data_IF_858140044357
#
_entry.id   IF_858140044357
#
_cell.length_a   1.000
_cell.length_b   1.000
_cell.length_c   1.000
_cell.angle_alpha   90.00
_cell.angle_beta   90.00
_cell.angle_gamma   90.00
#
_symmetry.space_group_name_H-M   'P 1'
#
loop_
_entity.id
_entity.type
_entity.pdbx_description
1 polymer ?
#
# COMPACT_ATOMS: atom_id res chain seq x y z
N UNK A 1 3.92 -2.37 -59.79
CA UNK A 1 4.30 -0.49 -59.24
C UNK A 1 3.51 0.10 -58.61
N UNK A 2 2.06 0.29 -58.87
CA UNK A 2 1.64 1.23 -57.48
C UNK A 2 1.33 0.42 -55.98
N UNK A 3 1.32 -0.98 -55.86
CA UNK A 3 1.29 -1.50 -54.35
C UNK A 3 2.62 -1.31 -53.95
N UNK A 4 3.76 -0.95 -54.54
CA UNK A 4 4.98 -0.56 -53.71
C UNK A 4 4.98 0.59 -53.22
N UNK A 5 4.68 1.55 -54.06
CA UNK A 5 4.46 2.86 -53.76
C UNK A 5 3.46 3.04 -52.57
N UNK A 6 2.70 2.39 -52.04
CA UNK A 6 1.61 2.74 -50.89
C UNK A 6 2.48 1.92 -49.98
N UNK A 7 2.99 1.02 -49.59
CA UNK A 7 3.58 0.15 -48.97
C UNK A 7 5.07 1.39 -48.05
N UNK A 8 4.91 1.95 -48.96
CA UNK A 8 6.89 2.99 -48.80
C UNK A 8 5.76 4.00 -48.38
N UNK A 9 4.93 4.53 -48.71
CA UNK A 9 3.85 6.09 -47.97
C UNK A 9 3.09 5.39 -46.77
N UNK A 10 3.01 4.33 -46.09
CA UNK A 10 2.37 4.08 -44.87
C UNK A 10 3.50 3.68 -44.12
N UNK A 11 4.76 3.38 -44.55
CA UNK A 11 5.80 2.62 -43.22
C UNK A 11 6.18 4.49 -42.62
N UNK A 12 5.79 5.50 -43.52
CA UNK A 12 6.70 7.32 -43.16
C UNK A 12 5.81 8.13 -42.02
N UNK A 13 4.99 7.36 -41.04
CA UNK A 13 4.08 8.07 -40.44
C UNK A 13 4.00 7.05 -38.89
N UNK A 14 5.02 6.07 -38.47
CA UNK A 14 5.24 5.22 -37.36
C UNK A 14 5.55 7.04 -36.69
N UNK A 15 4.38 7.60 -36.05
CA UNK A 15 5.41 8.69 -35.15
C UNK A 15 6.25 8.16 -33.88
N UNK A 16 7.33 7.69 -33.98
CA UNK A 16 7.85 7.31 -33.27
C UNK A 16 7.94 7.92 -31.64
N UNK A 17 7.25 7.61 -30.95
CA UNK A 17 6.51 7.60 -29.45
C UNK A 17 7.97 8.51 -28.76
N UNK A 18 7.73 9.51 -28.13
CA UNK A 18 8.86 10.48 -28.04
C UNK A 18 8.52 9.79 -26.54
N UNK A 19 9.78 8.97 -26.11
CA UNK A 19 9.89 8.26 -24.65
C UNK A 19 9.80 9.41 -23.80
N UNK A 20 11.12 10.16 -23.92
CA UNK A 20 11.55 11.42 -23.03
C UNK A 20 9.90 12.51 -22.86
N UNK A 21 9.20 12.93 -23.60
CA UNK A 21 8.41 13.49 -23.99
C UNK A 21 7.11 13.38 -22.80
N UNK A 22 7.20 11.94 -23.07
CA UNK A 22 5.66 11.63 -22.36
C UNK A 22 6.10 11.07 -20.75
N UNK A 23 6.85 10.72 -20.60
CA UNK A 23 8.18 10.97 -18.95
C UNK A 23 7.76 12.34 -18.45
N UNK A 24 8.19 13.16 -19.42
CA UNK A 24 8.37 14.93 -19.14
C UNK A 24 6.84 15.39 -18.59
N UNK A 25 5.71 14.52 -19.67
CA UNK A 25 4.35 14.72 -19.11
C UNK A 25 3.92 14.21 -18.38
N UNK A 26 4.32 13.45 -17.58
CA UNK A 26 4.14 12.65 -16.12
C UNK A 26 4.19 13.33 -15.34
N UNK A 27 5.32 13.93 -15.08
CA UNK A 27 6.09 14.38 -14.09
C UNK A 27 5.26 15.02 -13.90
N UNK A 28 4.94 16.53 -14.33
CA UNK A 28 3.86 17.96 -14.50
C UNK A 28 2.62 17.71 -14.11
N UNK A 29 2.07 16.44 -14.61
CA UNK A 29 0.74 16.27 -13.88
C UNK A 29 0.87 15.74 -12.31
N UNK A 30 1.97 15.14 -12.09
CA UNK A 30 2.31 14.85 -10.56
C UNK A 30 1.68 16.14 -9.77
N UNK A 31 2.40 17.25 -10.29
CA UNK A 31 2.98 18.69 -9.43
C UNK A 31 1.19 19.20 -9.49
N UNK A 32 0.49 18.66 -10.42
CA UNK A 32 -1.31 19.74 -10.54
C UNK A 32 -1.69 18.77 -9.21
N UNK A 33 -2.43 19.75 -8.46
CA UNK A 33 -3.32 19.69 -7.05
C UNK A 33 -4.32 18.65 -7.60
N UNK A 34 -4.83 18.88 -8.78
CA UNK A 34 -6.45 17.90 -9.06
C UNK A 34 -5.90 16.46 -9.57
N UNK A 35 -4.91 16.37 -10.04
CA UNK A 35 -4.13 14.82 -10.22
C UNK A 35 -4.00 14.29 -8.89
N UNK A 36 -3.22 15.09 -8.29
CA UNK A 36 -2.93 14.28 -6.66
C UNK A 36 -4.17 13.98 -5.97
N UNK A 37 -5.46 14.71 -5.76
CA UNK A 37 -6.85 14.12 -5.48
C UNK A 37 -7.00 13.04 -6.11
N UNK A 38 -7.46 12.94 -7.50
CA UNK A 38 -7.50 11.76 -7.87
C UNK A 38 -6.77 10.38 -7.33
N UNK A 39 -5.60 10.47 -7.40
CA UNK A 39 -4.69 9.55 -6.74
C UNK A 39 -5.14 9.23 -5.20
N UNK A 40 -5.14 10.12 -4.65
CA UNK A 40 -5.42 9.57 -3.51
C UNK A 40 -6.64 9.18 -3.20
N UNK A 41 -7.88 9.58 -4.37
CA UNK A 41 -9.31 8.96 -4.43
C UNK A 41 -9.07 7.48 -4.72
N UNK A 42 -8.25 7.09 -5.91
CA UNK A 42 -7.95 6.21 -6.62
C UNK A 42 -7.22 4.88 -5.37
N UNK A 43 -6.32 4.97 -4.58
CA UNK A 43 -5.26 4.62 -4.08
C UNK A 43 -6.48 4.26 -2.59
N UNK A 44 -6.97 4.75 -2.01
CA UNK A 44 -8.07 5.01 -1.13
C UNK A 44 -9.01 3.73 -1.37
N UNK A 45 -9.50 3.98 -2.65
CA UNK A 45 -10.99 2.95 -3.06
C UNK A 45 -10.37 1.58 -3.49
N UNK A 46 -9.39 1.86 -3.87
CA UNK A 46 -8.45 0.21 -4.20
C UNK A 46 -7.85 -0.39 -2.99
N UNK A 47 -7.38 0.23 -1.87
CA UNK A 47 -7.65 0.06 -0.39
C UNK A 47 -9.03 -0.94 0.01
N UNK A 48 -9.40 -0.12 0.31
CA UNK A 48 -11.49 -0.48 0.55
C UNK A 48 -11.56 -1.51 -0.19
N UNK A 49 -11.63 -1.48 -1.72
CA UNK A 49 -12.16 -2.76 -2.61
C UNK A 49 -10.91 -3.78 -2.04
N UNK A 50 -9.59 -3.82 -2.07
CA UNK A 50 -9.25 -5.14 -2.00
C UNK A 50 -9.59 -5.57 -0.28
N UNK A 51 -9.49 -4.30 0.48
CA UNK A 51 -9.78 -5.22 1.60
C UNK A 51 -11.28 -5.93 2.59
N UNK A 52 -12.38 -5.15 1.46
CA UNK A 52 -13.43 -6.45 1.32
C UNK A 52 -13.46 -7.47 1.07
N UNK A 53 -12.82 -7.74 -0.44
CA UNK A 53 -13.10 -8.44 -1.50
C UNK A 53 -11.97 -9.62 -0.40
N UNK A 54 -10.98 -9.25 0.03
CA UNK A 54 -10.20 -10.74 0.78
C UNK A 54 -10.61 -10.79 2.04
N UNK A 55 -11.51 -9.87 2.70
CA UNK A 55 -12.24 -10.20 3.81
C UNK A 55 -12.61 -11.80 4.30
N UNK A 56 -13.31 -12.46 3.14
CA UNK A 56 -13.41 -13.61 3.14
C UNK A 56 -12.06 -14.53 3.08
N UNK A 57 -11.23 -14.11 2.64
CA UNK A 57 -10.18 -15.21 2.67
C UNK A 57 -9.17 -15.19 3.54
N UNK A 58 -8.87 -15.98 4.37
CA UNK A 58 -8.50 -15.91 5.62
C UNK A 58 -6.70 -15.97 5.30
N UNK A 59 -6.30 -14.82 6.12
CA UNK A 59 -4.78 -14.84 6.29
C UNK A 59 -3.91 -13.61 4.84
N UNK A 60 -4.96 -13.62 3.78
CA UNK A 60 -4.37 -12.52 2.70
C UNK A 60 -5.22 -11.19 2.60
N UNK A 61 -4.51 -9.99 3.19
CA UNK A 61 -4.64 -8.94 3.08
C UNK A 61 -3.77 -7.98 2.70
N UNK A 62 -4.14 -7.46 1.52
CA UNK A 62 -3.72 -6.10 0.58
C UNK A 62 -4.17 -5.06 1.01
N UNK A 63 -4.50 -5.29 2.06
CA UNK A 63 -5.32 -3.37 2.65
C UNK A 63 -4.17 -3.12 2.82
N UNK A 64 -3.53 -3.07 4.13
CA UNK A 64 -2.10 -3.06 4.62
C UNK A 64 -1.17 -2.77 3.42
N UNK A 65 -0.84 -3.26 2.64
CA UNK A 65 -0.13 -3.34 1.71
C UNK A 65 -0.18 -2.17 0.60
N UNK A 66 -1.48 -2.05 0.17
CA UNK A 66 -2.06 -0.97 -0.43
C UNK A 66 -1.64 0.62 0.48
N UNK A 67 -1.71 0.31 1.81
CA UNK A 67 -2.28 1.88 2.37
C UNK A 67 -0.36 2.14 2.23
N UNK A 68 0.26 1.16 2.55
CA UNK A 68 1.80 1.09 2.32
C UNK A 68 2.38 2.11 1.35
N UNK A 69 1.89 1.23 0.03
CA UNK A 69 2.56 1.32 -1.23
C UNK A 69 1.99 2.38 -1.63
N UNK A 70 0.51 3.21 -0.87
CA UNK A 70 0.59 4.41 -1.38
C UNK A 70 1.17 5.92 -0.77
N UNK A 71 1.71 5.56 0.20
CA UNK A 71 3.19 6.13 0.74
C UNK A 71 3.96 6.22 0.41
N UNK A 72 4.78 5.20 -0.37
CA UNK A 72 5.54 4.98 -0.82
C UNK A 72 6.20 5.56 -2.27
N UNK A 73 5.03 5.68 -2.81
CA UNK A 73 4.89 6.15 -4.36
C UNK A 73 4.46 7.77 -4.17
N UNK A 74 3.52 8.31 -3.38
CA UNK A 74 3.00 9.43 -3.08
C UNK A 74 3.77 10.34 -2.03
N UNK A 75 3.80 9.86 -1.44
CA UNK A 75 4.72 10.50 -0.14
C UNK A 75 4.15 10.64 1.24
N UNK A 76 4.35 11.52 2.22
CA UNK A 76 4.28 11.48 3.45
C UNK A 76 2.85 11.86 3.89
N UNK A 77 2.38 12.87 3.02
CA UNK A 77 1.13 13.46 3.22
C UNK A 77 0.11 12.73 3.00
N UNK A 78 0.37 12.00 1.83
CA UNK A 78 -0.57 11.76 0.97
C UNK A 78 -1.08 10.49 1.12
N UNK A 79 0.02 9.68 1.74
CA UNK A 79 0.02 8.01 2.38
C UNK A 79 -0.79 8.37 3.58
N UNK A 80 -0.39 9.54 4.35
CA UNK A 80 -1.45 9.21 5.70
C UNK A 80 -2.61 9.25 5.11
N UNK A 81 -2.71 10.50 4.45
CA UNK A 81 -4.94 11.14 3.91
C UNK A 81 -4.97 9.66 3.89
N UNK A 82 -4.91 8.69 2.43
CA UNK A 82 -5.05 7.44 2.30
C UNK A 82 -5.23 6.53 3.26
N UNK A 83 -4.25 6.50 3.60
CA UNK A 83 -4.22 5.52 4.98
C UNK A 83 -5.84 5.91 6.28
N UNK A 84 -5.59 7.43 6.52
CA UNK A 84 -6.79 7.65 7.02
C UNK A 84 -7.95 7.48 6.51
N UNK A 85 -8.46 8.19 5.34
CA UNK A 85 -9.53 7.62 4.55
C UNK A 85 -9.81 6.54 4.26
N UNK A 86 -9.12 5.45 3.62
CA UNK A 86 -9.25 3.87 3.47
C UNK A 86 -9.65 3.41 4.99
N UNK A 87 -9.26 3.12 5.81
CA UNK A 87 -9.62 2.96 7.09
C UNK A 87 -10.56 3.54 7.61
N UNK A 88 -10.87 4.67 7.68
CA UNK A 88 -12.33 5.37 8.24
C UNK A 88 -13.26 4.83 7.22
N UNK A 89 -13.24 4.48 5.81
CA UNK A 89 -14.64 3.86 5.01
C UNK A 89 -14.57 2.55 5.82
N UNK A 90 -13.34 1.44 5.39
CA UNK A 90 -13.34 0.56 5.98
C UNK A 90 -13.49 -0.33 7.55
N UNK A 91 -13.62 0.68 8.60
CA UNK A 91 -14.00 0.23 9.71
C UNK A 91 -15.13 0.95 10.48
N UNK A 92 -15.31 2.30 9.94
CA UNK A 92 -16.60 3.14 10.44
C UNK A 92 -17.64 2.09 9.63
N UNK A 93 -17.68 2.00 8.08
CA UNK A 93 -18.93 1.65 7.13
C UNK A 93 -18.78 -0.14 6.85
N UNK A 94 -17.71 -0.60 7.90
CA UNK A 94 -17.38 -2.63 7.94
C UNK A 94 -19.29 -3.30 7.89
N UNK A 95 -19.67 -3.62 7.11
CA UNK A 95 -20.28 -4.53 6.54
C UNK A 95 -20.95 -5.41 7.96
N UNK A 96 -19.84 -5.94 8.50
CA UNK A 96 -19.99 -7.12 9.64
C UNK A 96 -20.63 -6.14 11.09
N UNK A 97 -20.16 -4.53 10.97
CA UNK A 97 -20.71 -3.75 12.17
C UNK A 97 -19.45 -3.05 12.10
N UNK A 98 -19.69 -1.22 12.59
CA UNK A 98 -18.47 -0.66 12.57
C UNK A 98 -17.74 -0.94 14.05
N UNK A 99 -16.44 -0.52 13.56
CA UNK A 99 -15.63 -0.70 14.89
C UNK A 99 -15.79 0.30 16.15
N UNK A 100 -15.83 -0.32 17.48
CA UNK A 100 -16.17 0.55 18.86
C UNK A 100 -14.98 1.76 18.49
N UNK A 101 -15.37 2.95 19.11
CA UNK A 101 -14.67 4.26 18.90
C UNK A 101 -13.48 4.43 19.58
N UNK A 102 -12.87 3.74 20.77
CA UNK A 102 -11.37 3.51 20.51
C UNK A 102 -10.82 2.64 20.02
N UNK A 103 -11.30 1.54 19.50
CA UNK A 103 -10.61 0.90 18.20
C UNK A 103 -10.76 1.34 16.80
N UNK A 104 -11.58 1.91 16.48
CA UNK A 104 -11.70 2.83 15.39
C UNK A 104 -10.57 3.84 15.48
N UNK A 105 -10.71 4.79 16.90
CA UNK A 105 -9.81 5.85 16.92
C UNK A 105 -7.52 5.15 16.75
N UNK A 106 -8.03 3.70 17.04
CA UNK A 106 -6.64 2.83 17.00
C UNK A 106 -6.34 2.92 15.55
N UNK A 107 -7.30 2.02 14.75
CA UNK A 107 -6.73 1.86 13.51
C UNK A 107 -6.83 2.65 12.48
N UNK A 108 -7.41 4.28 12.99
CA UNK A 108 -7.61 5.09 11.87
C UNK A 108 -5.21 5.59 12.14
N UNK A 109 -5.25 5.97 13.35
CA UNK A 109 -4.12 6.32 13.58
C UNK A 109 -3.09 5.35 13.23
N UNK A 110 -2.92 3.80 13.38
CA UNK A 110 -2.10 3.26 12.56
C UNK A 110 -1.99 2.92 11.10
N UNK A 111 -3.51 3.01 10.71
CA UNK A 111 -3.11 2.84 9.10
C UNK A 111 -2.77 4.40 8.38
N UNK A 112 -2.71 5.66 9.18
CA UNK A 112 -2.24 7.04 9.26
C UNK A 112 -0.46 6.68 8.79
N UNK A 113 -0.56 5.95 10.35
CA UNK A 113 1.13 5.59 10.29
C UNK A 113 1.79 4.49 9.33
N UNK A 114 1.14 3.53 8.81
CA UNK A 114 1.60 2.58 8.21
C UNK A 114 1.58 3.51 6.43
N UNK A 115 0.73 4.52 6.54
CA UNK A 115 1.14 5.19 4.81
C UNK A 115 2.62 5.70 5.21
N UNK A 116 2.72 6.68 6.21
CA UNK A 116 3.60 7.39 6.56
C UNK A 116 4.92 6.81 6.67
N UNK A 117 4.88 5.35 6.86
CA UNK A 117 6.04 4.12 6.88
C UNK A 117 6.64 4.23 5.55
N UNK A 118 5.41 3.87 4.54
CA UNK A 118 5.49 3.58 3.58
C UNK A 118 6.70 4.45 2.85
N UNK A 119 6.31 6.08 2.97
CA UNK A 119 6.73 7.21 2.46
C UNK A 119 8.36 7.39 2.91
N UNK A 120 8.21 7.42 4.36
CA UNK A 120 9.68 7.34 4.81
C UNK A 120 10.55 6.01 4.51
N UNK A 121 9.99 4.89 4.08
CA UNK A 121 10.86 3.84 3.46
C UNK A 121 11.33 4.21 2.17
N UNK A 122 10.59 5.01 1.10
CA UNK A 122 10.91 5.61 -0.32
C UNK A 122 12.11 6.41 -0.01
N UNK A 123 11.85 7.60 0.97
CA UNK A 123 12.95 8.24 1.21
C UNK A 123 14.36 8.10 1.11
N UNK A 124 13.96 6.96 2.37
CA UNK A 124 15.09 6.31 3.12
C UNK A 124 16.04 4.91 1.79
N UNK A 125 15.27 4.75 0.94
CA UNK A 125 16.08 4.46 -0.69
C UNK A 125 16.51 5.24 -1.41
N UNK A 126 16.03 6.32 -1.79
CA UNK A 126 16.14 7.31 -2.33
C UNK A 126 17.61 7.97 -1.84
N UNK A 127 17.71 8.28 -0.50
CA UNK A 127 19.02 8.65 -0.30
C UNK A 127 20.18 8.08 -0.23
N UNK A 128 19.92 6.72 -0.04
CA UNK A 128 21.11 5.90 1.11
C UNK A 128 21.18 4.66 -0.25
N UNK A 129 20.48 4.21 -1.10
CA UNK A 129 20.78 3.03 -1.57
C UNK A 129 20.91 3.38 -3.28
N UNK A 130 20.92 4.68 -3.75
CA UNK A 130 20.74 5.40 -4.46
C UNK A 130 20.20 4.24 -5.97
N UNK A 131 18.78 4.41 -5.33
CA UNK A 131 17.80 4.09 -6.39
C UNK A 131 17.70 4.26 -7.61
N UNK A 132 18.32 3.89 -8.90
CA UNK A 132 17.72 4.35 -10.31
C UNK A 132 16.37 3.37 -10.06
N UNK A 133 15.33 4.57 -11.10
CA UNK A 133 14.81 4.20 -11.54
C UNK A 133 14.31 2.50 -12.31
N UNK A 134 15.41 2.08 -12.47
CA UNK A 134 15.67 1.02 -13.13
C UNK A 134 15.90 -0.51 -12.36
N UNK A 135 16.29 0.09 -11.26
CA UNK A 135 17.15 -1.20 -10.54
C UNK A 135 16.04 -2.27 -9.96
N UNK A 136 16.23 -3.02 -10.11
CA UNK A 136 15.63 -4.25 -9.43
C UNK A 136 15.60 -4.13 -7.75
N UNK A 137 13.76 -4.28 -7.54
CA UNK A 137 13.29 -4.42 -6.06
C UNK A 137 13.48 -5.79 -5.44
N UNK A 138 13.74 -6.82 -6.67
CA UNK A 138 13.85 -8.42 -5.72
C UNK A 138 15.21 -8.59 -5.35
N UNK A 139 16.26 -7.53 -5.28
CA UNK A 139 17.28 -7.71 -4.45
C UNK A 139 17.19 -8.36 -2.99
N UNK A 140 17.56 -9.59 -2.15
CA UNK A 140 17.53 -9.86 -1.49
C UNK A 140 17.48 -9.34 -0.21
N UNK A 141 18.42 -8.21 -0.21
CA UNK A 141 18.51 -7.31 0.96
C UNK A 141 17.47 -6.01 1.04
N UNK A 142 16.47 -5.66 -0.14
CA UNK A 142 15.34 -4.80 -0.48
C UNK A 142 14.34 -5.49 0.43
N UNK A 143 14.38 -7.04 -0.01
CA UNK A 143 12.96 -7.89 0.12
C UNK A 143 13.02 -8.31 1.62
N UNK A 144 14.10 -8.43 2.15
CA UNK A 144 14.38 -8.79 3.24
C UNK A 144 14.21 -7.07 4.59
N UNK A 145 14.72 -6.19 4.02
CA UNK A 145 13.68 -4.81 4.74
C UNK A 145 12.29 -5.15 4.60
N UNK A 146 11.80 -4.69 3.53
CA UNK A 146 10.54 -5.04 3.12
C UNK A 146 9.33 -5.80 4.04
N UNK A 147 10.35 -7.37 3.74
CA UNK A 147 9.61 -8.38 5.14
C UNK A 147 9.88 -8.23 6.45
N UNK A 148 10.47 -7.27 7.02
CA UNK A 148 10.81 -7.03 8.13
C UNK A 148 9.65 -5.87 8.76
N UNK A 149 9.51 -4.63 7.63
CA UNK A 149 8.82 -3.41 7.91
C UNK A 149 7.24 -4.46 8.05
N UNK A 150 6.82 -4.99 7.15
CA UNK A 150 5.67 -5.85 6.85
C UNK A 150 5.25 -6.59 8.34
N UNK A 151 6.26 -7.29 8.70
CA UNK A 151 5.89 -8.01 9.83
C UNK A 151 5.72 -7.25 11.00
N UNK A 152 6.67 -5.95 11.12
CA UNK A 152 6.37 -5.05 12.38
C UNK A 152 5.15 -4.18 12.16
N UNK A 153 4.89 -3.90 11.12
CA UNK A 153 3.90 -3.34 10.72
C UNK A 153 2.41 -3.93 11.57
N UNK A 154 2.10 -5.20 10.92
CA UNK A 154 1.16 -6.45 11.28
C UNK A 154 1.56 -7.08 12.97
N UNK A 155 2.37 -7.37 13.31
CA UNK A 155 2.61 -7.54 14.44
C UNK A 155 2.23 -6.15 15.68
N UNK A 156 2.30 -5.30 15.04
CA UNK A 156 1.84 -4.26 15.98
C UNK A 156 0.58 -3.45 16.08
N UNK A 157 -0.32 -3.84 14.99
CA UNK A 157 -1.24 -3.93 14.30
C UNK A 157 -2.42 -4.76 15.48
N UNK A 158 -1.63 -6.38 15.37
CA UNK A 158 -2.38 -7.01 16.06
C UNK A 158 -2.57 -7.42 17.87
N UNK A 159 -1.20 -7.33 18.37
CA UNK A 159 -0.55 -6.90 20.10
C UNK A 159 -1.67 -5.31 19.89
N UNK A 160 -1.50 -4.35 19.41
CA UNK A 160 -2.06 -3.20 20.23
C UNK A 160 -3.61 -2.99 19.80
N UNK A 161 -4.47 -3.76 18.69
CA UNK A 161 -5.90 -3.83 18.45
C UNK A 161 -6.17 -5.11 19.69
N UNK A 162 -5.84 -5.99 19.75
CA UNK A 162 -6.13 -6.72 20.93
C UNK A 162 -6.20 -6.15 22.22
N UNK A 163 -4.93 -5.63 22.37
CA UNK A 163 -5.19 -4.56 23.34
C UNK A 163 -6.41 -3.58 24.03
N UNK A 164 -6.56 -2.67 22.71
CA UNK A 164 -7.44 -1.87 22.64
C UNK A 164 -8.95 -2.41 22.82
N UNK A 165 -9.00 -3.59 22.40
CA UNK A 165 -10.21 -4.38 22.29
C UNK A 165 -10.51 -4.46 23.99
N UNK A 166 -9.98 -5.28 24.49
CA UNK A 166 -9.29 -6.08 25.83
C UNK A 166 -10.18 -4.71 26.93
N UNK A 167 -9.26 -3.50 26.72
CA UNK A 167 -9.48 -2.92 27.56
C UNK A 167 -10.77 -1.74 27.13
N UNK A 168 -11.65 -1.55 26.06
CA UNK A 168 -12.30 -1.15 25.90
C UNK A 168 -13.76 -2.16 26.16
N UNK A 169 -13.50 -3.47 26.23
CA UNK A 169 -15.07 -4.79 26.67
C UNK A 169 -14.76 -4.97 27.67
N UNK A 170 -13.66 -5.19 28.40
CA UNK A 170 -13.62 -5.57 29.87
C UNK A 170 -12.85 -5.31 31.00
N UNK A 171 -12.10 -3.79 30.68
CA UNK A 171 -12.20 -2.84 31.23
C UNK A 171 -10.72 -2.66 32.24
N UNK A 172 -10.32 -4.28 31.95
CA UNK A 172 -9.00 -4.62 32.62
C UNK A 172 -7.68 -5.69 31.78
N UNK A 173 -6.61 -5.20 32.24
CA UNK A 173 -5.87 -6.25 31.39
C UNK A 173 -5.26 -7.26 31.83
N UNK A 174 -6.28 -8.25 32.95
CA UNK A 174 -6.13 -9.42 33.75
C UNK A 174 -6.49 -10.32 32.37
N UNK A 175 -7.61 -9.63 31.47
CA UNK A 175 -8.00 -10.81 30.62
C UNK A 175 -7.26 -10.99 29.29
N UNK A 176 -6.55 -10.08 28.82
CA UNK A 176 -5.35 -9.59 27.98
C UNK A 176 -5.07 -10.68 27.34
N UNK A 177 -4.22 -11.80 28.39
CA UNK A 177 -3.00 -12.97 28.07
C UNK A 177 -4.39 -14.01 27.67
N UNK A 178 -5.37 -14.25 28.06
CA UNK A 178 -6.10 -15.28 27.67
C UNK A 178 -6.21 -14.73 26.31
N UNK A 179 -6.94 -13.57 26.42
CA UNK A 179 -7.90 -13.06 24.95
C UNK A 179 -7.16 -13.51 23.48
N UNK A 180 -5.50 -13.15 23.64
CA UNK A 180 -4.82 -13.02 22.90
C UNK A 180 -4.21 -14.65 23.02
N UNK A 181 -3.78 -15.48 23.39
CA UNK A 181 -3.57 -16.72 23.47
C UNK A 181 -4.76 -17.54 22.81
N UNK A 182 -6.20 -17.34 22.08
CA UNK A 182 -6.97 -18.08 21.98
C UNK A 182 -6.96 -17.33 20.44
N UNK A 183 -6.53 -16.24 20.12
CA UNK A 183 -6.32 -16.45 18.48
C UNK A 183 -4.98 -16.10 18.10
N UNK A 184 -4.09 -16.58 18.99
CA UNK A 184 -2.43 -17.16 18.40
C UNK A 184 -2.02 -17.53 17.13
N UNK A 185 -2.41 -18.82 16.99
CA UNK A 185 -2.39 -19.17 15.43
C UNK A 185 -2.98 -18.24 14.13
N UNK A 186 -4.13 -17.95 14.45
CA UNK A 186 -4.79 -16.71 13.48
C UNK A 186 -3.53 -15.98 13.17
N UNK A 187 -3.43 -14.70 14.15
CA UNK A 187 -2.11 -13.61 14.38
C UNK A 187 -1.23 -14.21 13.53
N UNK A 188 -0.39 -15.92 13.76
CA UNK A 188 0.81 -15.76 13.06
C UNK A 188 0.41 -16.16 12.07
N UNK A 189 0.05 -16.65 11.67
CA UNK A 189 -0.51 -17.14 10.23
C UNK A 189 -0.77 -15.70 9.44
N UNK A 190 -1.48 -14.84 9.64
CA UNK A 190 -1.66 -13.02 9.02
C UNK A 190 -0.48 -12.47 8.94
N UNK A 191 0.14 -12.57 10.41
CA UNK A 191 1.49 -12.24 10.62
C UNK A 191 2.39 -12.96 9.16
N UNK A 192 2.68 -14.07 9.15
CA UNK A 192 3.08 -14.36 7.88
C UNK A 192 2.84 -14.30 6.23
N UNK A 193 1.73 -13.90 6.37
CA UNK A 193 1.27 -13.53 5.19
C UNK A 193 1.29 -12.51 4.40
N UNK A 194 0.90 -11.27 5.68
CA UNK A 194 1.10 -10.06 5.04
C UNK A 194 2.95 -9.88 4.95
N UNK A 195 3.63 -10.70 5.97
CA UNK A 195 5.22 -10.91 5.28
C UNK A 195 5.63 -11.07 4.46
N UNK A 196 4.75 -12.24 3.59
CA UNK A 196 5.33 -12.39 2.18
C UNK A 196 4.61 -11.55 1.41
N UNK A 197 3.52 -11.36 1.78
CA UNK A 197 2.94 -9.59 0.33
C UNK A 197 3.67 -8.85 0.57
N UNK A 198 4.57 -8.23 1.80
CA UNK A 198 5.62 -7.15 1.24
C UNK A 198 7.24 -7.82 0.80
N UNK A 199 7.38 -8.97 0.72
CA UNK A 199 8.38 -9.79 0.34
C UNK A 199 8.16 -9.99 -1.46
N UNK A 200 6.54 -10.76 -1.93
CA UNK A 200 6.96 -10.96 -2.80
C UNK A 200 6.42 -9.89 -3.65
N UNK A 201 5.27 -9.49 -3.68
CA UNK A 201 4.07 -8.75 -4.05
C UNK A 201 4.39 -6.97 -4.23
N UNK A 202 4.93 -6.61 -2.49
CA UNK A 202 5.33 -5.09 -2.39
C UNK A 202 6.10 -4.35 -3.78
N UNK A 203 7.44 -5.07 -4.18
CA UNK A 203 8.61 -4.52 -5.01
C UNK A 203 7.92 -4.99 -6.70
N UNK A 204 7.25 -5.97 -7.13
CA UNK A 204 6.65 -5.79 -8.30
C UNK A 204 5.52 -4.53 -8.49
N UNK A 205 4.43 -4.24 -7.37
CA UNK A 205 3.78 -2.99 -7.58
C UNK A 205 4.63 -1.55 -7.64
N UNK A 206 5.26 -1.84 -6.93
CA UNK A 206 6.61 -0.55 -6.53
C UNK A 206 6.82 -0.19 -8.43
N UNK A 207 7.29 -1.47 -8.38
CA UNK A 207 8.29 -1.16 -10.08
C UNK A 207 6.80 -0.60 -11.02
N UNK A 208 5.77 -1.37 -11.22
CA UNK A 208 5.04 -1.32 -12.15
C UNK A 208 4.06 -0.04 -12.19
N UNK A 209 3.81 0.29 -10.44
CA UNK A 209 3.48 1.83 -10.75
C UNK A 209 4.21 2.72 -10.52
N UNK A 210 5.36 2.74 -10.30
CA UNK A 210 6.70 3.85 -10.97
C UNK A 210 7.00 4.21 -12.44
N UNK A 211 6.83 2.70 -12.66
CA UNK A 211 6.56 3.13 -14.64
C UNK A 211 5.31 3.49 -15.18
N UNK A 212 4.27 3.34 -14.46
CA UNK A 212 2.95 4.12 -14.68
C UNK A 212 2.67 5.79 -15.15
N UNK A 213 3.57 5.88 -13.98
CA UNK A 213 3.71 7.37 -13.26
C UNK A 213 4.85 8.02 -13.81
N UNK A 214 6.06 7.74 -14.06
CA UNK A 214 7.25 8.14 -14.66
C UNK A 214 7.74 7.40 -15.82
#
# INVERSE_FOLDING_TARGET
MELESEVKKTSEKVEVLDVDQEISNYSTWLERKSFRIVLISTFSALAIVLGYLLAYIPNIELFTLTIFLSGFILGKRDGMIIGFLSSFIFCFFNPLGASPLPLLAFQLTHYSITGLIGALTSDLFQKKISFESNDDLYKLSVMFIFGVIGALITSSFQILSSLVEVLSYFGTLDEYLPYFLTGLIFTAIHIIGNTLGFIFILPGLIQLIKKMLY
#
